data_IF_057090341043
#
_entry.id   IF_057090341043
#
_cell.length_a   1.000
_cell.length_b   1.000
_cell.length_c   1.000
_cell.angle_alpha   90.00
_cell.angle_beta   90.00
_cell.angle_gamma   90.00
#
_symmetry.space_group_name_H-M   'P 1'
#
loop_
_entity.id
_entity.type
_entity.pdbx_description
1 polymer ?
#
# COMPACT_ATOMS: atom_id res chain seq x y z
N UNK A 1 -26.82 -29.80 -29.10
CA UNK A 1 -26.86 -28.56 -27.91
C UNK A 1 -25.74 -27.90 -27.82
N UNK A 2 -25.85 -26.74 -28.07
CA UNK A 2 -24.34 -25.56 -28.29
C UNK A 2 -23.97 -25.69 -26.99
N UNK A 3 -22.84 -26.67 -26.84
CA UNK A 3 -22.04 -26.23 -25.23
C UNK A 3 -21.26 -24.85 -24.86
N UNK A 4 -21.97 -23.96 -25.82
CA UNK A 4 -21.09 -22.63 -25.92
C UNK A 4 -21.85 -21.25 -25.25
N UNK A 5 -23.03 -21.66 -25.03
CA UNK A 5 -23.32 -20.52 -24.14
C UNK A 5 -23.37 -19.75 -23.23
N UNK A 6 -22.12 -19.14 -22.94
CA UNK A 6 -22.25 -18.70 -22.22
C UNK A 6 -22.30 -16.93 -22.21
N UNK A 7 -22.91 -16.64 -21.11
CA UNK A 7 -23.35 -15.32 -20.83
C UNK A 7 -22.46 -14.45 -21.49
N UNK A 8 -21.88 -13.69 -21.86
CA UNK A 8 -21.15 -12.96 -22.13
C UNK A 8 -21.50 -11.47 -21.54
N UNK A 9 -23.05 -11.27 -21.48
CA UNK A 9 -23.28 -10.17 -20.76
C UNK A 9 -23.50 -9.96 -19.31
N UNK A 10 -23.13 -11.35 -18.45
CA UNK A 10 -23.35 -11.37 -17.33
C UNK A 10 -22.48 -12.31 -16.81
N UNK A 11 -21.38 -12.56 -17.22
CA UNK A 11 -20.46 -13.34 -16.93
C UNK A 11 -20.22 -13.37 -14.93
N UNK A 12 -20.20 -14.49 -14.52
CA UNK A 12 -19.83 -14.81 -13.15
C UNK A 12 -18.87 -13.60 -12.28
N UNK A 13 -18.88 -13.29 -11.31
CA UNK A 13 -17.04 -12.00 -10.85
C UNK A 13 -16.46 -12.36 -10.59
N UNK A 14 -16.33 -14.23 -10.11
CA UNK A 14 -15.27 -15.04 -9.80
C UNK A 14 -14.20 -15.19 -11.13
N UNK A 15 -14.98 -15.34 -12.22
CA UNK A 15 -14.64 -15.64 -13.95
C UNK A 15 -14.08 -14.34 -13.99
N UNK A 16 -14.72 -13.24 -13.80
CA UNK A 16 -14.02 -11.55 -14.25
C UNK A 16 -12.94 -11.52 -13.52
N UNK A 17 -12.74 -12.09 -12.15
CA UNK A 17 -11.99 -11.03 -11.37
C UNK A 17 -10.74 -11.86 -11.74
N UNK A 18 -10.54 -13.16 -12.37
CA UNK A 18 -9.52 -14.20 -12.73
C UNK A 18 -8.81 -13.80 -13.81
N UNK A 19 -9.88 -12.69 -14.77
CA UNK A 19 -9.53 -12.34 -16.38
C UNK A 19 -8.09 -11.10 -15.97
N UNK A 20 -7.36 -11.27 -17.00
CA UNK A 20 -5.89 -9.34 -17.16
C UNK A 20 -7.08 -8.46 -16.99
N UNK A 21 -6.36 -7.59 -16.40
CA UNK A 21 -7.32 -6.05 -16.41
C UNK A 21 -7.90 -5.44 -17.49
N UNK A 22 -7.42 -5.84 -18.69
CA UNK A 22 -7.54 -5.00 -19.88
C UNK A 22 -8.78 -6.16 -20.78
N UNK A 23 -9.00 -7.51 -20.10
CA UNK A 23 -10.05 -8.60 -20.47
C UNK A 23 -10.93 -8.65 -19.70
N UNK A 24 -11.81 -8.26 -19.35
CA UNK A 24 -12.94 -7.95 -18.06
C UNK A 24 -13.93 -7.66 -19.21
N UNK A 25 -14.89 -7.34 -18.82
CA UNK A 25 -16.17 -7.14 -19.77
C UNK A 25 -16.28 -5.55 -19.89
N UNK A 26 -15.70 -5.13 -18.70
CA UNK A 26 -15.72 -3.37 -18.25
C UNK A 26 -13.67 -3.52 -17.71
N UNK A 27 -13.19 -3.05 -18.16
CA UNK A 27 -12.03 -2.74 -17.65
C UNK A 27 -11.76 -1.89 -16.41
N UNK A 28 -11.27 -1.82 -15.59
CA UNK A 28 -10.77 -1.63 -14.25
C UNK A 28 -9.21 -1.46 -13.64
N UNK A 29 -8.53 -0.96 -13.16
CA UNK A 29 -7.84 -1.01 -12.71
C UNK A 29 -7.61 -2.04 -11.48
N UNK A 30 -6.40 -2.73 -10.92
CA UNK A 30 -6.24 -3.59 -10.52
C UNK A 30 -5.59 -3.11 -8.61
N UNK A 31 -4.68 -1.76 -9.12
CA UNK A 31 -4.38 -1.19 -8.29
C UNK A 31 -5.12 -0.41 -7.01
N UNK A 32 -5.18 -0.23 -5.82
CA UNK A 32 -5.65 0.77 -4.98
C UNK A 32 -4.94 2.16 -4.00
N UNK A 33 -5.05 2.84 -3.56
CA UNK A 33 -4.58 3.96 -2.73
C UNK A 33 -4.45 3.42 -1.66
N UNK A 34 -3.27 3.42 -0.66
CA UNK A 34 -3.47 2.91 0.23
C UNK A 34 -2.69 4.37 1.36
N UNK A 35 -3.50 4.21 2.70
CA UNK A 35 -3.21 5.47 3.16
C UNK A 35 -2.21 5.29 5.03
N UNK A 36 -0.94 5.49 4.06
CA UNK A 36 0.24 5.12 5.23
C UNK A 36 1.01 6.56 6.09
N UNK A 37 -0.27 7.38 6.34
CA UNK A 37 0.48 8.23 7.41
C UNK A 37 0.22 7.71 8.52
N UNK A 38 -0.29 6.92 9.24
CA UNK A 38 0.26 6.07 10.50
C UNK A 38 1.80 5.26 10.34
N UNK A 39 2.59 5.01 9.25
CA UNK A 39 3.57 4.13 9.36
C UNK A 39 4.43 5.58 8.86
N UNK A 40 4.18 6.55 8.79
CA UNK A 40 5.02 7.55 8.29
C UNK A 40 5.06 8.57 9.57
N UNK A 41 4.33 9.09 10.13
CA UNK A 41 4.12 9.74 11.65
C UNK A 41 5.28 9.00 12.12
N UNK A 42 4.68 7.45 12.90
CA UNK A 42 5.43 6.96 13.29
C UNK A 42 7.16 6.92 13.08
N UNK A 43 7.62 7.13 12.19
CA UNK A 43 8.96 6.65 11.66
C UNK A 43 9.54 8.18 12.03
N UNK A 44 8.48 9.15 11.51
CA UNK A 44 9.04 10.69 11.75
C UNK A 44 9.23 10.70 13.19
N UNK A 45 8.31 10.19 14.04
CA UNK A 45 8.11 10.48 15.58
C UNK A 45 9.49 9.59 16.03
N UNK A 46 9.82 8.40 16.17
CA UNK A 46 11.20 7.62 16.14
C UNK A 46 12.37 8.34 15.66
N UNK A 47 12.41 8.92 14.25
CA UNK A 47 13.76 9.88 13.77
C UNK A 47 13.96 10.67 14.45
N UNK A 48 12.64 11.26 15.05
CA UNK A 48 13.00 12.83 15.84
C UNK A 48 13.75 12.30 17.29
N UNK A 49 13.35 11.64 18.07
CA UNK A 49 13.35 11.18 18.86
C UNK A 49 15.21 9.94 19.14
N UNK A 50 15.44 9.83 17.94
CA UNK A 50 16.72 9.46 17.90
C UNK A 50 17.99 10.60 17.84
N UNK A 51 17.16 11.65 16.79
CA UNK A 51 18.39 12.57 16.68
C UNK A 51 18.25 13.63 18.04
N UNK A 52 17.32 13.79 18.75
CA UNK A 52 17.16 14.61 20.05
C UNK A 52 18.05 13.59 21.22
N UNK A 53 18.10 12.64 21.29
CA UNK A 53 18.42 11.98 22.16
C UNK A 53 20.24 11.81 22.30
N UNK A 54 20.32 11.34 20.28
CA UNK A 54 21.94 11.56 19.92
C UNK A 54 22.54 13.37 20.73
N UNK A 55 21.21 13.76 19.87
CA UNK A 55 22.13 15.81 20.47
C UNK A 55 22.25 16.26 22.39
N UNK A 56 21.40 15.14 22.63
CA UNK A 56 21.39 15.13 24.18
C UNK A 56 22.86 14.72 24.84
N UNK A 57 23.19 13.45 24.36
CA UNK A 57 24.67 12.88 24.59
C UNK A 57 25.35 13.26 24.48
N UNK A 58 25.85 14.13 23.12
CA UNK A 58 27.14 14.95 22.51
C UNK A 58 27.23 16.24 22.98
N UNK A 59 25.91 16.50 23.55
CA UNK A 59 26.13 18.23 24.85
C UNK A 59 26.46 17.53 25.79
N UNK A 60 26.39 16.41 26.54
CA UNK A 60 26.45 15.93 27.93
C UNK A 60 28.25 15.42 27.62
N UNK A 61 28.76 15.01 26.73
CA UNK A 61 30.48 14.34 26.72
C UNK A 61 30.80 15.29 26.02
N UNK A 62 30.35 16.74 25.41
CA UNK A 62 30.98 17.89 25.63
C UNK A 62 31.24 18.79 26.74
N UNK A 63 30.43 18.72 27.59
CA UNK A 63 30.56 19.21 29.16
C UNK A 63 30.92 18.89 29.84
N UNK A 64 31.38 17.05 29.77
CA UNK A 64 32.26 16.61 30.34
C UNK A 64 33.81 16.80 30.06
N UNK A 65 34.14 17.07 28.96
CA UNK A 65 36.07 17.37 28.41
C UNK A 65 36.00 18.91 28.20
#
# INVERSE_FOLDING_TARGET
GLQNDIDLLNPPAELEKKKHKLKRLVQTPNSFFMVIFKKAISLYIYRYMYVLGLTFVLWALAFVW
#
